data_IF_511693731877
#
_entry.id   IF_511693731877
#
_cell.length_a   1.000
_cell.length_b   1.000
_cell.length_c   1.000
_cell.angle_alpha   90.00
_cell.angle_beta   90.00
_cell.angle_gamma   90.00
#
_symmetry.space_group_name_H-M   'P 1'
#
loop_
_entity.id
_entity.type
_entity.pdbx_description
1 polymer ?
#
# COMPACT_ATOMS: atom_id res chain seq x y z
N UNK A 1 -1.00 27.09 22.50
CA UNK A 1 0.67 27.39 23.27
C UNK A 1 -0.14 26.72 24.92
N UNK A 2 0.84 25.40 24.93
CA UNK A 2 0.97 24.84 26.34
C UNK A 2 1.89 24.08 26.11
N UNK A 3 3.22 24.28 26.21
CA UNK A 3 4.40 24.17 26.03
C UNK A 3 4.73 23.14 27.38
N UNK A 4 4.02 23.89 28.55
CA UNK A 4 4.93 23.58 29.90
C UNK A 4 4.31 22.17 30.62
N UNK A 5 3.69 20.80 29.17
CA UNK A 5 3.81 19.44 30.44
C UNK A 5 4.58 18.65 29.37
N UNK A 6 5.61 18.64 28.91
CA UNK A 6 6.11 17.52 28.54
C UNK A 6 7.17 17.30 29.44
N UNK A 7 6.73 16.09 30.28
CA UNK A 7 7.80 15.26 30.75
C UNK A 7 9.15 15.10 30.08
N UNK A 8 8.99 15.16 29.26
CA UNK A 8 10.64 15.16 28.61
C UNK A 8 11.53 16.40 28.40
N UNK A 9 11.25 17.27 28.25
CA UNK A 9 11.83 18.86 28.43
C UNK A 9 12.16 18.72 30.00
N UNK A 10 11.36 18.18 30.88
CA UNK A 10 12.14 18.66 32.43
C UNK A 10 13.30 17.75 33.01
N UNK A 11 13.13 16.48 31.91
CA UNK A 11 14.68 15.65 32.05
C UNK A 11 15.67 16.41 31.43
N UNK A 12 15.62 17.44 30.35
CA UNK A 12 16.47 18.18 29.37
C UNK A 12 17.16 19.03 30.48
N UNK A 13 16.06 19.79 30.94
CA UNK A 13 16.69 20.59 31.67
C UNK A 13 17.47 20.41 33.18
N UNK A 14 16.81 19.06 33.83
CA UNK A 14 17.32 18.66 35.27
C UNK A 14 19.09 18.06 34.99
N UNK A 15 19.21 17.45 33.53
CA UNK A 15 20.52 16.94 32.87
C UNK A 15 21.35 17.92 32.74
N UNK A 16 21.08 19.37 31.96
CA UNK A 16 21.52 20.37 31.62
C UNK A 16 22.56 20.89 32.66
N UNK A 17 22.31 20.72 33.73
CA UNK A 17 22.82 21.37 34.89
C UNK A 17 23.67 20.83 35.41
N UNK A 18 23.77 19.57 35.18
CA UNK A 18 24.92 18.83 36.01
C UNK A 18 25.76 18.20 34.90
N UNK A 19 25.97 18.28 33.76
CA UNK A 19 27.06 18.11 33.12
C UNK A 19 26.18 18.70 31.45
N UNK A 20 26.98 19.61 31.24
CA UNK A 20 26.63 20.24 29.61
C UNK A 20 27.11 19.37 28.12
N UNK A 21 28.06 18.47 28.64
CA UNK A 21 28.76 17.96 27.79
C UNK A 21 28.17 16.67 27.10
N UNK A 22 27.43 16.01 28.10
CA UNK A 22 26.98 14.80 28.12
C UNK A 22 25.00 15.12 27.70
N UNK A 23 24.46 15.86 28.06
CA UNK A 23 23.25 16.51 27.27
C UNK A 23 23.50 16.93 25.60
N UNK A 24 24.64 17.38 25.65
CA UNK A 24 24.78 17.42 24.11
C UNK A 24 25.13 15.97 23.37
N UNK A 25 26.39 15.25 23.82
CA UNK A 25 26.17 13.62 23.68
C UNK A 25 24.81 13.35 23.00
N UNK A 26 24.35 13.31 24.39
CA UNK A 26 22.51 12.57 24.00
C UNK A 26 21.53 13.02 23.10
N UNK A 27 21.91 13.78 23.02
CA UNK A 27 21.08 15.27 21.99
C UNK A 27 21.36 14.92 20.64
N UNK A 28 22.83 14.74 20.39
CA UNK A 28 23.40 14.39 19.46
C UNK A 28 23.03 13.08 18.49
N UNK A 29 23.43 11.65 19.52
CA UNK A 29 22.70 10.33 19.45
C UNK A 29 21.24 10.65 19.03
N UNK A 30 20.62 11.21 20.12
CA UNK A 30 18.91 11.14 19.63
C UNK A 30 18.70 11.77 18.29
N UNK A 31 19.09 12.71 17.89
CA UNK A 31 18.92 13.57 16.26
C UNK A 31 19.38 12.61 15.50
N UNK A 32 20.44 11.92 15.90
CA UNK A 32 21.04 10.57 14.86
C UNK A 32 20.04 9.67 14.58
N UNK A 33 19.73 8.68 15.68
CA UNK A 33 18.74 8.05 15.69
C UNK A 33 17.23 8.49 14.72
N UNK A 34 16.92 9.44 15.15
CA UNK A 34 15.49 10.36 14.69
C UNK A 34 15.65 10.63 13.29
N UNK A 35 16.80 10.98 13.30
CA UNK A 35 17.78 10.83 11.27
C UNK A 35 16.97 9.69 10.37
N UNK A 36 17.19 8.37 11.40
CA UNK A 36 16.69 7.44 10.13
C UNK A 36 15.69 7.03 10.41
N UNK A 37 14.65 7.74 11.25
CA UNK A 37 13.29 7.25 11.64
C UNK A 37 12.48 9.18 10.72
N UNK A 38 12.81 9.47 9.87
CA UNK A 38 12.59 10.87 9.61
C UNK A 38 12.74 11.16 8.10
N UNK A 39 14.21 10.43 7.55
CA UNK A 39 14.30 10.45 6.06
C UNK A 39 13.88 9.48 5.24
N UNK A 40 12.34 9.08 5.18
CA UNK A 40 11.90 8.86 4.43
C UNK A 40 11.27 9.74 3.52
N UNK A 41 12.41 10.70 3.19
CA UNK A 41 10.96 12.02 1.78
C UNK A 41 10.31 11.84 1.34
N UNK A 42 8.89 11.63 1.98
CA UNK A 42 7.68 11.19 1.49
C UNK A 42 7.74 12.34 -0.14
N UNK A 43 7.90 11.25 -0.77
CA UNK A 43 7.91 10.89 -2.31
C UNK A 43 6.27 11.07 -3.07
N UNK A 44 5.33 11.00 -2.43
CA UNK A 44 3.73 10.69 -2.89
C UNK A 44 3.72 11.88 -2.79
N UNK A 45 2.17 12.53 -3.16
CA UNK A 45 1.39 13.68 -3.20
C UNK A 45 0.17 13.66 -2.12
N UNK A 46 0.05 14.70 -2.15
CA UNK A 46 -1.32 15.03 -1.15
C UNK A 46 -2.84 14.84 -1.38
N UNK A 47 -2.75 15.15 -3.33
CA UNK A 47 -3.91 14.87 -4.29
C UNK A 47 -4.24 13.08 -3.75
N UNK A 48 -5.35 13.27 -3.50
CA UNK A 48 -6.41 11.91 -3.56
C UNK A 48 -5.94 10.50 -4.90
N UNK A 49 -5.50 9.67 -4.40
CA UNK A 49 -5.66 8.97 -5.68
C UNK A 49 -7.22 8.85 -6.36
N UNK A 50 -7.35 8.67 -7.21
CA UNK A 50 -8.71 9.13 -8.25
C UNK A 50 -9.00 7.18 -8.52
N UNK A 51 -10.11 6.92 -7.99
CA UNK A 51 -10.89 5.05 -7.96
C UNK A 51 -11.88 5.49 -9.00
N UNK A 52 -11.49 4.44 -10.35
CA UNK A 52 -12.88 3.95 -11.25
C UNK A 52 -13.06 3.00 -11.25
N UNK A 53 -14.47 2.23 -11.73
CA UNK A 53 -14.40 0.79 -12.38
C UNK A 53 -15.20 1.13 -13.73
N UNK A 54 -14.93 0.33 -14.65
CA UNK A 54 -15.44 0.51 -15.92
C UNK A 54 -15.06 -1.16 -16.25
N UNK A 55 -16.55 -1.42 -16.29
CA UNK A 55 -16.69 -3.04 -16.75
C UNK A 55 -15.55 -4.22 -16.18
N UNK A 56 -15.13 -3.97 -14.99
CA UNK A 56 -14.39 -4.72 -13.97
C UNK A 56 -15.47 -6.46 -13.87
N UNK A 57 -14.55 -6.93 -13.94
CA UNK A 57 -15.25 -8.43 -13.55
C UNK A 57 -13.90 -8.66 -12.70
N UNK A 58 -14.45 -9.69 -11.59
CA UNK A 58 -13.37 -10.76 -10.76
C UNK A 58 -12.57 -11.69 -11.60
N UNK A 59 -12.87 -12.26 -13.09
CA UNK A 59 -12.29 -13.04 -13.47
C UNK A 59 -11.64 -12.10 -14.82
N UNK A 60 -10.35 -12.56 -15.81
CA UNK A 60 -9.99 -11.77 -16.59
C UNK A 60 -10.31 -10.24 -17.21
N UNK A 61 -9.53 -9.60 -15.78
CA UNK A 61 -9.19 -8.18 -16.09
C UNK A 61 -7.97 -7.78 -15.55
N UNK A 62 -8.06 -6.49 -16.23
CA UNK A 62 -7.51 -5.57 -16.37
C UNK A 62 -7.20 -4.42 -14.79
N UNK A 63 -6.47 -4.07 -13.92
CA UNK A 63 -6.12 -3.10 -13.06
C UNK A 63 -5.31 -2.45 -13.77
N UNK A 64 -5.36 -0.82 -14.00
CA UNK A 64 -4.82 0.08 -15.08
C UNK A 64 -3.95 1.15 -13.69
N UNK A 65 -2.90 1.78 -13.52
CA UNK A 65 -2.45 2.86 -13.08
C UNK A 65 -2.29 3.98 -13.98
N UNK A 66 -2.02 4.87 -13.64
CA UNK A 66 -1.38 6.30 -14.02
C UNK A 66 -1.04 6.93 -12.84
N UNK A 67 0.14 7.00 -12.99
CA UNK A 67 1.38 7.83 -12.40
C UNK A 67 1.44 9.27 -12.51
N UNK A 68 1.72 10.30 -11.42
CA UNK A 68 1.92 11.58 -11.87
C UNK A 68 2.91 11.75 -12.84
N UNK A 69 4.40 11.04 -12.11
CA UNK A 69 6.03 10.59 -12.80
C UNK A 69 5.97 9.54 -13.67
N UNK A 70 6.91 9.45 -14.21
CA UNK A 70 7.44 7.95 -14.13
C UNK A 70 8.31 7.45 -13.01
N UNK A 71 8.15 6.25 -13.12
CA UNK A 71 8.49 4.89 -11.56
C UNK A 71 10.07 5.58 -11.74
N UNK A 72 10.57 5.45 -10.40
CA UNK A 72 11.85 4.64 -10.68
C UNK A 72 12.03 3.26 -10.29
N UNK A 73 13.30 2.57 -10.14
CA UNK A 73 12.75 1.46 -9.54
C UNK A 73 12.64 0.98 -8.48
N UNK A 74 12.99 1.90 -7.24
CA UNK A 74 12.30 0.99 -6.17
C UNK A 74 11.10 1.52 -5.96
N UNK A 75 10.67 2.56 -6.39
CA UNK A 75 8.88 2.50 -7.04
C UNK A 75 8.20 1.31 -7.75
N UNK A 76 8.91 0.98 -8.58
CA UNK A 76 8.29 -0.50 -9.30
C UNK A 76 8.74 -1.30 -7.66
N UNK A 77 9.51 -1.57 -7.32
CA UNK A 77 9.90 -2.27 -6.63
C UNK A 77 9.07 -2.63 -5.27
N UNK A 78 8.79 -1.23 -4.89
CA UNK A 78 7.30 -1.11 -3.91
C UNK A 78 6.13 -1.59 -4.20
N UNK A 79 5.75 -1.05 -5.50
CA UNK A 79 4.59 -1.44 -6.03
C UNK A 79 4.61 -3.09 -6.64
N UNK A 80 5.29 -3.63 -6.86
CA UNK A 80 5.62 -5.19 -7.39
C UNK A 80 5.32 -5.96 -6.10
N UNK A 81 5.95 -5.76 -4.56
CA UNK A 81 6.17 -6.11 -3.50
C UNK A 81 4.41 -6.35 -2.94
N UNK A 82 3.96 -4.76 -2.91
CA UNK A 82 2.50 -4.59 -2.69
C UNK A 82 1.66 -5.57 -3.42
N UNK A 83 2.16 -5.50 -4.47
CA UNK A 83 0.74 -6.92 -5.55
C UNK A 83 0.87 -8.16 -5.20
N UNK A 84 2.30 -8.25 -5.19
CA UNK A 84 2.55 -9.80 -4.61
C UNK A 84 1.88 -9.87 -3.23
N UNK A 85 2.09 -9.17 -2.47
CA UNK A 85 1.42 -9.45 -1.15
C UNK A 85 -0.16 -9.48 -0.76
N UNK A 86 -0.45 -8.67 -1.82
CA UNK A 86 -1.67 -8.58 -1.74
C UNK A 86 -2.32 -10.26 -2.60
N UNK A 87 -2.02 -10.39 -3.77
CA UNK A 87 -1.63 -11.83 -4.17
C UNK A 87 -2.21 -13.10 -3.24
N UNK A 88 -0.87 -12.63 -2.32
CA UNK A 88 -0.62 -14.13 -1.46
C UNK A 88 -1.60 -14.25 -0.26
N UNK A 89 -1.69 -13.14 0.19
CA UNK A 89 -3.09 -12.65 1.15
C UNK A 89 -4.70 -13.02 0.69
N UNK A 90 -4.91 -12.95 -0.47
CA UNK A 90 -6.09 -13.10 -1.57
C UNK A 90 -6.12 -14.51 -1.70
N UNK A 91 -4.68 -15.12 -2.00
CA UNK A 91 -4.80 -16.32 -2.51
C UNK A 91 -5.04 -17.89 -1.38
N UNK A 92 -4.78 -17.17 -0.03
CA UNK A 92 -4.58 -18.10 1.50
C UNK A 92 -5.99 -17.51 1.86
N UNK A 93 -6.94 -16.80 0.97
CA UNK A 93 -8.06 -16.56 1.90
C UNK A 93 -7.95 -15.98 2.93
N UNK A 94 -7.36 -14.52 3.34
CA UNK A 94 -6.76 -13.70 4.19
C UNK A 94 -8.00 -12.18 4.10
N UNK A 95 -8.37 -12.40 2.91
CA UNK A 95 -9.05 -11.39 2.47
C UNK A 95 -10.98 -12.09 2.39
N UNK A 96 -11.36 -13.12 3.21
CA UNK A 96 -12.93 -13.80 3.13
C UNK A 96 -13.24 -12.96 4.00
N UNK A 97 -14.81 -11.89 3.51
CA UNK A 97 -15.58 -11.32 4.30
C UNK A 97 -16.20 -11.98 4.96
N UNK A 98 -16.78 -13.71 4.85
CA UNK A 98 -17.76 -14.24 5.24
C UNK A 98 -16.99 -14.57 6.94
N UNK A 99 -15.87 -14.09 7.01
CA UNK A 99 -15.02 -15.15 8.51
C UNK A 99 -14.14 -13.96 9.12
N UNK A 100 -15.04 -12.41 8.46
CA UNK A 100 -14.65 -11.08 9.16
C UNK A 100 -15.13 -11.02 10.71
N UNK A 101 -14.61 -12.30 11.97
CA UNK A 101 -15.49 -12.13 13.03
C UNK A 101 -15.44 -10.93 13.72
N UNK A 102 -13.84 -10.41 13.87
CA UNK A 102 -13.61 -9.28 15.01
C UNK A 102 -14.36 -8.08 14.28
N UNK A 103 -14.18 -7.51 12.90
CA UNK A 103 -14.61 -6.49 11.91
C UNK A 103 -15.80 -6.27 12.31
N UNK A 104 -16.73 -7.38 12.57
CA UNK A 104 -18.27 -7.59 12.32
C UNK A 104 -18.97 -7.47 13.56
N UNK A 105 -17.80 -7.67 14.91
CA UNK A 105 -18.37 -7.27 16.17
C UNK A 105 -19.05 -6.37 16.56
N UNK A 106 -19.48 -6.30 17.83
CA UNK A 106 -19.98 -4.89 18.44
C UNK A 106 -18.78 -4.58 18.74
N UNK A 107 -18.63 -3.40 19.04
CA UNK A 107 -17.58 -2.45 19.75
C UNK A 107 -17.18 -2.40 21.16
N UNK A 108 -17.87 -2.55 21.60
CA UNK A 108 -18.31 -3.23 23.11
C UNK A 108 -17.96 -4.87 23.66
N UNK A 109 -17.54 -5.35 22.58
CA UNK A 109 -17.81 -6.53 22.56
C UNK A 109 -16.39 -7.13 22.54
N UNK A 110 -15.45 -7.99 23.77
CA UNK A 110 -14.10 -8.24 24.09
C UNK A 110 -14.10 -8.85 23.29
N UNK A 111 -12.43 -8.88 22.07
CA UNK A 111 -12.21 -9.48 21.10
C UNK A 111 -12.05 -10.89 20.97
N UNK A 112 -13.08 -11.89 20.18
CA UNK A 112 -13.42 -13.13 20.49
C UNK A 112 -13.41 -14.15 19.07
N UNK A 113 -12.40 -14.89 18.79
CA UNK A 113 -12.81 -15.24 17.21
C UNK A 113 -13.48 -17.03 17.65
N UNK A 114 -14.48 -17.55 16.97
CA UNK A 114 -14.82 -18.84 16.76
C UNK A 114 -14.52 -19.87 15.70
N UNK A 115 -13.59 -20.65 16.48
CA UNK A 115 -13.05 -21.98 15.50
C UNK A 115 -13.90 -22.30 14.56
N UNK A 116 -14.73 -22.91 15.38
CA UNK A 116 -15.59 -23.65 14.76
C UNK A 116 -16.69 -22.80 13.60
N UNK A 117 -17.53 -21.35 13.63
CA UNK A 117 -17.57 -20.55 13.08
C UNK A 117 -16.69 -20.43 11.77
N UNK A 118 -15.12 -20.08 12.16
CA UNK A 118 -14.39 -20.32 11.02
C UNK A 118 -14.04 -20.99 10.10
N UNK A 119 -13.87 -22.54 10.66
CA UNK A 119 -13.94 -23.93 9.87
C UNK A 119 -15.61 -24.39 8.87
N UNK A 120 -16.69 -23.55 9.65
CA UNK A 120 -17.80 -23.79 8.35
C UNK A 120 -18.17 -22.75 7.07
N UNK A 121 -17.04 -21.59 6.91
CA UNK A 121 -16.94 -21.01 6.30
C UNK A 121 -16.36 -20.90 4.65
N UNK A 122 -16.92 -20.89 3.65
CA UNK A 122 -16.36 -21.05 2.46
C UNK A 122 -15.22 -20.79 2.26
N UNK A 123 -13.93 -20.81 1.64
CA UNK A 123 -12.47 -20.23 1.34
C UNK A 123 -12.93 -19.46 -0.05
N UNK A 124 -12.48 -17.89 0.33
CA UNK A 124 -12.31 -17.28 -0.82
C UNK A 124 -10.98 -17.36 -1.37
N UNK A 125 -10.56 -17.28 -2.75
CA UNK A 125 -9.32 -17.65 -3.18
C UNK A 125 -9.03 -16.50 -4.48
N UNK A 126 -8.23 -16.32 -4.56
CA UNK A 126 -7.77 -15.73 -6.10
C UNK A 126 -6.70 -16.52 -6.99
N UNK A 127 -7.60 -16.86 -7.90
CA UNK A 127 -6.89 -17.76 -9.08
C UNK A 127 -5.41 -17.32 -9.51
N UNK A 128 -5.38 -16.19 -10.35
CA UNK A 128 -4.12 -15.62 -10.72
C UNK A 128 -4.06 -14.55 -11.00
N UNK A 129 -2.70 -13.89 -11.28
CA UNK A 129 -2.22 -12.51 -11.24
C UNK A 129 -1.27 -12.82 -12.36
N UNK A 130 -1.09 -11.27 -13.80
CA UNK A 130 -0.14 -11.67 -14.34
C UNK A 130 0.72 -10.39 -13.76
N UNK A 131 2.26 -10.42 -14.67
CA UNK A 131 3.41 -9.83 -14.23
C UNK A 131 2.87 -8.17 -14.73
N UNK A 132 3.34 -7.22 -13.58
CA UNK A 132 3.29 -5.75 -13.66
C UNK A 132 4.20 -5.16 -14.95
N UNK A 133 3.05 -4.73 -15.97
CA UNK A 133 3.51 -3.91 -17.21
C UNK A 133 3.38 -2.29 -17.07
N UNK A 134 4.18 -1.63 -17.48
CA UNK A 134 4.57 -0.13 -17.30
C UNK A 134 5.04 0.18 -18.88
N UNK A 135 4.46 1.45 -19.37
CA UNK A 135 4.66 2.03 -20.09
C UNK A 135 4.73 3.34 -19.94
N UNK A 136 5.98 4.26 -19.60
CA UNK A 136 6.17 5.29 -19.06
C UNK A 136 5.93 5.89 -17.74
N UNK A 137 4.69 6.65 -17.30
CA UNK A 137 4.05 6.93 -16.40
C UNK A 137 2.43 6.33 -16.24
N UNK A 138 2.33 5.06 -16.99
CA UNK A 138 1.12 3.97 -17.01
C UNK A 138 1.85 2.70 -16.82
N UNK A 139 0.55 1.91 -16.23
CA UNK A 139 0.75 0.54 -15.98
C UNK A 139 -0.14 -0.46 -15.80
N UNK A 140 -0.09 -1.74 -15.39
CA UNK A 140 -1.44 -2.74 -15.81
C UNK A 140 -0.39 -3.92 -15.02
N UNK A 141 -1.62 -4.18 -14.12
CA UNK A 141 -1.35 -5.98 -14.06
C UNK A 141 -2.98 -6.71 -14.70
N UNK A 142 -2.53 -7.74 -15.16
CA UNK A 142 -4.21 -8.60 -15.34
C UNK A 142 -4.39 -9.48 -14.07
N UNK A 143 -5.63 -9.31 -13.66
CA UNK A 143 -6.15 -10.30 -12.80
C UNK A 143 -6.96 -11.43 -12.58
N UNK A 144 -7.03 -12.58 -12.51
CA UNK A 144 -8.32 -13.56 -12.59
C UNK A 144 -9.02 -14.02 -10.86
N UNK A 145 -9.33 -13.14 -9.98
CA UNK A 145 -9.09 -13.67 -8.70
C UNK A 145 -10.29 -14.70 -9.39
N UNK A 146 -11.47 -14.32 -9.93
CA UNK A 146 -12.62 -15.65 -9.47
C UNK A 146 -13.69 -16.23 -8.57
N UNK A 147 -13.32 -15.38 -7.25
CA UNK A 147 -14.23 -15.29 -6.40
C UNK A 147 -14.74 -13.78 -6.61
N UNK A 148 -15.98 -13.48 -6.56
CA UNK A 148 -16.63 -11.63 -5.90
C UNK A 148 -16.63 -11.73 -4.34
N UNK A 149 -15.15 -10.91 -4.48
CA UNK A 149 -14.56 -10.70 -2.66
C UNK A 149 -14.49 -9.36 -2.69
N UNK A 150 -15.24 -8.26 -2.49
CA UNK A 150 -15.04 -6.73 -2.40
C UNK A 150 -14.33 -6.54 -1.46
N UNK A 151 -13.71 -7.25 -0.27
CA UNK A 151 -12.68 -7.03 0.40
C UNK A 151 -11.33 -6.85 -0.03
N UNK A 152 -11.27 -7.77 -1.15
CA UNK A 152 -9.78 -8.24 -1.76
C UNK A 152 -9.51 -6.93 -2.73
N UNK A 153 -10.07 -6.13 -3.04
CA UNK A 153 -10.06 -4.67 -3.71
C UNK A 153 -10.11 -3.59 -2.70
N UNK A 154 -10.39 -3.80 -1.56
CA UNK A 154 -10.86 -2.67 -0.36
C UNK A 154 -9.45 -2.44 0.21
N UNK A 155 -9.07 -3.64 0.33
CA UNK A 155 -7.61 -3.99 1.08
C UNK A 155 -6.27 -3.47 -0.14
N UNK A 156 -6.27 -3.94 -1.48
CA UNK A 156 -5.43 -2.95 -2.58
C UNK A 156 -5.56 -1.59 -2.88
N UNK A 157 -6.96 -0.91 -2.46
CA UNK A 157 -7.26 0.24 -3.00
C UNK A 157 -6.53 0.55 -1.43
N UNK A 158 -7.09 0.28 -0.32
CA UNK A 158 -6.16 1.28 1.07
C UNK A 158 -4.94 1.23 1.27
N UNK A 159 -4.29 0.25 0.67
CA UNK A 159 -2.54 -0.08 0.72
C UNK A 159 -2.10 0.79 -0.48
N UNK A 160 -2.93 0.89 -1.74
CA UNK A 160 -2.68 1.84 -2.66
C UNK A 160 -2.57 3.09 -2.02
N UNK A 161 -3.56 3.84 -1.67
CA UNK A 161 -4.10 4.98 -1.13
C UNK A 161 -2.88 5.37 -0.02
N UNK A 162 -2.51 4.77 0.84
CA UNK A 162 -1.14 4.99 1.17
C UNK A 162 0.22 5.03 0.49
N UNK A 163 0.34 4.25 -0.09
CA UNK A 163 1.67 4.07 -1.13
C UNK A 163 1.80 5.85 -1.86
N UNK A 164 0.26 6.38 -2.54
CA UNK A 164 0.57 7.25 -3.09
C UNK A 164 0.44 8.47 -2.58
N UNK A 165 0.07 8.18 -1.10
CA UNK A 165 0.31 10.20 -0.32
C UNK A 165 1.83 10.02 0.31
N UNK A 166 2.37 8.92 0.53
CA UNK A 166 3.54 8.59 1.16
C UNK A 166 4.87 8.25 0.59
N UNK A 167 4.71 7.63 -0.67
CA UNK A 167 5.92 7.16 -1.52
C UNK A 167 5.52 7.43 -2.46
N UNK A 168 4.64 7.34 -3.42
CA UNK A 168 4.36 7.10 -5.35
C UNK A 168 3.29 8.13 -5.92
N UNK A 169 3.19 9.35 -6.12
CA UNK A 169 1.97 9.76 -6.45
C UNK A 169 1.34 8.84 -7.70
N UNK A 170 0.37 8.08 -7.49
CA UNK A 170 -0.73 7.84 -8.21
C UNK A 170 -1.79 8.45 -8.11
N UNK A 171 -2.40 8.68 -9.73
CA UNK A 171 -2.98 9.83 -10.40
C UNK A 171 -4.38 9.35 -10.24
N UNK A 172 -4.89 7.98 -10.55
CA UNK A 172 -5.76 6.83 -10.77
C UNK A 172 -5.63 5.35 -10.89
N UNK A 173 -6.25 4.80 -10.44
CA UNK A 173 -6.52 3.54 -10.53
C UNK A 173 -7.63 2.94 -11.26
N UNK A 174 -7.71 3.00 -12.47
CA UNK A 174 -8.66 2.06 -12.68
C UNK A 174 -9.26 0.56 -13.20
N UNK A 175 -10.54 -0.06 -12.45
CA UNK A 175 -10.79 -1.48 -12.71
C UNK A 175 -11.25 -1.82 -13.65
N UNK A 176 -10.70 -2.79 -14.73
CA UNK A 176 -11.26 -3.04 -15.86
C UNK A 176 -10.98 -2.21 -17.24
N UNK A 177 -11.91 -2.36 -18.39
CA UNK A 177 -11.57 -1.74 -19.31
C UNK A 177 -10.40 -2.54 -20.65
N UNK A 178 -10.76 -2.13 -21.43
CA UNK A 178 -9.59 -2.74 -22.81
C UNK A 178 -8.91 -2.26 -23.01
N UNK A 179 -8.86 -0.73 -23.11
CA UNK A 179 -7.96 0.52 -23.45
C UNK A 179 -8.07 1.63 -22.00
N UNK A 180 -6.59 2.18 -22.10
CA UNK A 180 -6.53 2.66 -21.10
C UNK A 180 -5.35 4.35 -21.42
N UNK A 181 -5.86 5.50 -21.52
CA UNK A 181 -5.24 6.60 -21.84
C UNK A 181 -4.37 6.29 -23.50
N UNK A 182 -2.97 6.45 -23.39
CA UNK A 182 -2.16 6.41 -24.41
C UNK A 182 -1.45 4.90 -24.64
N UNK A 183 -2.44 3.87 -23.81
CA UNK A 183 -1.37 2.73 -23.88
C UNK A 183 -1.45 1.89 -25.02
N UNK A 184 -0.41 1.15 -25.65
CA UNK A 184 0.12 0.99 -26.85
C UNK A 184 0.16 -0.60 -26.85
N UNK A 185 -0.31 -1.30 -26.96
CA UNK A 185 -0.58 -3.00 -26.85
C UNK A 185 0.47 -3.87 -27.42
N UNK A 186 1.24 -3.27 -28.65
CA UNK A 186 2.41 -3.68 -29.42
C UNK A 186 3.86 -3.25 -28.93
N UNK A 187 4.03 -2.19 -27.81
CA UNK A 187 5.03 -1.85 -26.91
C UNK A 187 5.69 -3.03 -26.67
N UNK A 188 6.95 -3.67 -27.31
CA UNK A 188 8.16 -4.51 -26.88
C UNK A 188 9.10 -4.40 -26.35
N UNK A 189 9.73 -3.17 -26.42
CA UNK A 189 11.28 -2.53 -26.78
C UNK A 189 10.88 -1.82 -25.26
N UNK A 190 12.47 -2.25 -24.57
CA UNK A 190 12.65 -1.20 -23.54
C UNK A 190 12.94 0.16 -23.71
N UNK A 191 13.53 0.11 -25.08
CA UNK A 191 14.20 1.43 -25.49
C UNK A 191 12.68 2.57 -25.51
N UNK A 192 11.51 1.60 -26.11
CA UNK A 192 10.50 2.42 -26.10
C UNK A 192 9.60 2.88 -25.13
N UNK A 193 11.01 2.52 -23.67
CA UNK A 193 9.82 3.42 -22.32
C UNK A 193 8.81 2.18 -21.12
N UNK A 194 8.92 1.02 -21.99
CA UNK A 194 8.36 -0.63 -21.61
C UNK A 194 9.15 -1.13 -20.71
N UNK A 195 8.35 -1.71 -19.42
CA UNK A 195 9.21 -2.71 -18.67
C UNK A 195 7.70 -3.57 -18.53
N UNK A 196 8.73 -4.88 -18.07
CA UNK A 196 7.70 -6.21 -17.55
C UNK A 196 8.50 -6.42 -15.74
N UNK A 197 7.58 -6.80 -14.85
CA UNK A 197 7.97 -7.07 -13.40
C UNK A 197 7.44 -7.88 -12.83
N UNK A 198 7.84 -8.99 -12.59
CA UNK A 198 7.74 -10.52 -12.11
C UNK A 198 6.76 -10.15 -10.78
N UNK A 199 5.37 -10.73 -10.44
CA UNK A 199 4.63 -10.32 -9.19
C UNK A 199 4.89 -12.09 -8.83
#
# INVERSE_FOLDING_TARGET
>A
MNYDKDPEFAEILGSCLDDPQKARSKMEERLRRKRNKILHTKTGLATPMKVTFNGFDFSNSYIWFEFYNALLEKDISLICDTIRSWHIIGRLGGCNSMNMQLSQSAMDKRPSYDASQGANVNPTTFYNIGDLEIQDNLARIWVDIGTSEPLLLDVLVNALTQISSDYVGIKQLVFGGSEFENWKENLTSEYAGHGVHKI
#
